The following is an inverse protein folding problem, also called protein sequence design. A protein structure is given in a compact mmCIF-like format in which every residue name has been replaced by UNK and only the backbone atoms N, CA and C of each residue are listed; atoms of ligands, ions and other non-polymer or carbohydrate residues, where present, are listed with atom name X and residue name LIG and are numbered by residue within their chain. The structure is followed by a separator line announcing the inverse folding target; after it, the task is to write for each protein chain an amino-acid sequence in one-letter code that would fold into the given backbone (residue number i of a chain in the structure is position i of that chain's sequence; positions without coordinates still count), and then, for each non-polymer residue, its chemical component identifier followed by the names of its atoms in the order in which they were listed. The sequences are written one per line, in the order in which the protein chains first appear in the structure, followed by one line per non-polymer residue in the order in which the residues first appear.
data_IF_096016594605
#
_entry.id   IF_096016594605
#
_cell.length_a   1.000
_cell.length_b   1.000
_cell.length_c   1.000
_cell.angle_alpha   90.00
_cell.angle_beta   90.00
_cell.angle_gamma   90.00
#
_symmetry.space_group_name_H-M   'P 1'
#
loop_
_entity.id
_entity.type
_entity.pdbx_description
1 polymer ?
#
# COMPACT_ATOMS: atom_id res chain seq x y z
N UNK A 1 4.50 5.17 -20.41
CA UNK A 1 2.93 5.79 -19.96
C UNK A 1 2.78 4.93 -18.30
N UNK A 2 3.84 5.38 -17.25
CA UNK A 2 4.02 4.86 -16.12
C UNK A 2 2.41 5.46 -15.42
N UNK A 3 2.04 6.64 -15.17
CA UNK A 3 1.32 6.81 -14.72
C UNK A 3 -0.54 6.35 -14.87
N UNK A 4 -1.05 6.45 -16.09
CA UNK A 4 -1.93 5.81 -16.59
C UNK A 4 -2.83 4.75 -15.91
N UNK A 5 -1.66 3.67 -15.65
CA UNK A 5 -2.82 2.66 -14.60
C UNK A 5 -2.91 3.78 -13.15
N UNK A 6 -1.91 4.36 -12.61
CA UNK A 6 -2.29 4.96 -11.27
C UNK A 6 -3.12 5.57 -11.03
N UNK A 7 -3.83 6.71 -12.32
CA UNK A 7 -4.72 7.47 -12.43
C UNK A 7 -5.88 6.84 -12.09
N UNK A 8 -6.11 5.61 -13.25
CA UNK A 8 -7.25 4.54 -13.56
C UNK A 8 -7.63 4.04 -12.04
N UNK A 9 -6.46 3.34 -11.16
CA UNK A 9 -6.86 2.38 -9.86
C UNK A 9 -6.92 3.67 -8.80
N UNK A 10 -6.33 4.57 -9.02
CA UNK A 10 -6.14 6.17 -7.77
C UNK A 10 -7.68 6.86 -7.69
N UNK A 11 -8.29 6.30 -8.96
CA UNK A 11 -10.18 6.71 -8.74
C UNK A 11 -11.01 5.89 -9.00
N UNK A 12 -10.58 4.28 -8.44
CA UNK A 12 -11.66 3.54 -7.83
C UNK A 12 -12.26 3.80 -6.16
N UNK A 13 -12.94 3.67 -5.96
CA UNK A 13 -14.55 2.84 -6.82
C UNK A 13 -15.29 3.43 -7.42
N UNK A 14 -14.49 5.13 -7.34
CA UNK A 14 -15.79 5.98 -7.90
C UNK A 14 -15.81 6.00 -9.45
N UNK A 15 -14.84 5.80 -10.63
CA UNK A 15 -14.84 5.65 -11.53
C UNK A 15 -15.60 4.49 -12.53
N UNK A 16 -16.18 3.69 -11.70
CA UNK A 16 -17.11 2.79 -12.37
C UNK A 16 -18.28 3.14 -12.62
N UNK A 17 -18.95 4.56 -11.57
CA UNK A 17 -20.20 4.78 -11.08
C UNK A 17 -19.87 6.22 -12.28
N UNK A 18 -18.99 6.68 -12.34
CA UNK A 18 -18.24 7.53 -13.52
C UNK A 18 -18.36 7.34 -15.23
N UNK A 19 -18.12 6.70 -15.84
CA UNK A 19 -18.80 5.70 -16.89
C UNK A 19 -19.96 5.98 -17.03
N UNK A 20 -21.11 5.59 -15.67
CA UNK A 20 -22.33 5.56 -16.24
C UNK A 20 -23.02 7.22 -16.20
N UNK A 21 -22.42 8.27 -15.48
CA UNK A 21 -22.82 9.69 -15.20
C UNK A 21 -22.31 10.47 -16.75
N UNK A 22 -21.51 10.06 -17.03
CA UNK A 22 -20.55 10.15 -18.15
C UNK A 22 -21.11 10.03 -19.26
N UNK A 23 -21.23 9.15 -19.64
CA UNK A 23 -21.84 8.54 -20.92
C UNK A 23 -23.50 9.37 -21.26
N UNK A 24 -24.48 9.15 -20.04
CA UNK A 24 -25.45 10.22 -19.97
C UNK A 24 -26.00 11.28 -20.06
N UNK A 25 -24.06 12.12 -19.72
CA UNK A 25 -24.02 13.41 -19.76
C UNK A 25 -23.34 13.53 -21.12
N UNK A 26 -22.68 12.69 -22.08
CA UNK A 26 -22.73 13.01 -23.53
C UNK A 26 -23.48 13.02 -24.06
N UNK A 27 -23.97 12.04 -23.87
CA UNK A 27 -25.51 11.85 -24.79
C UNK A 27 -26.68 13.23 -24.59
N UNK A 28 -26.71 13.80 -23.34
CA UNK A 28 -27.53 14.77 -22.98
C UNK A 28 -26.97 16.28 -23.46
N UNK A 29 -25.51 16.05 -24.14
CA UNK A 29 -24.73 17.39 -24.64
C UNK A 29 -24.44 18.35 -22.91
N UNK A 30 -24.02 17.70 -21.92
CA UNK A 30 -24.83 18.95 -20.79
C UNK A 30 -23.09 19.55 -20.54
N UNK A 31 -23.40 20.84 -20.24
CA UNK A 31 -22.42 21.45 -19.71
C UNK A 31 -22.29 21.70 -18.86
N UNK A 32 -21.08 21.12 -18.11
CA UNK A 32 -20.77 21.01 -16.23
C UNK A 32 -20.00 21.99 -16.09
N UNK A 33 -19.25 22.64 -17.20
CA UNK A 33 -17.91 23.64 -16.84
C UNK A 33 -18.58 25.31 -17.89
N UNK A 34 -18.00 26.39 -17.24
CA UNK A 34 -17.86 27.25 -17.98
C UNK A 34 -16.89 27.45 -18.90
N UNK A 35 -16.58 28.25 -20.34
CA UNK A 35 -15.33 27.39 -20.85
C UNK A 35 -13.89 27.87 -19.92
N UNK A 36 -14.00 28.81 -18.90
CA UNK A 36 -12.56 28.93 -18.65
C UNK A 36 -12.26 28.34 -17.18
N UNK A 37 -13.41 27.62 -16.67
CA UNK A 37 -13.06 26.44 -15.45
C UNK A 37 -12.57 25.54 -16.50
N UNK A 38 -13.37 25.08 -17.37
CA UNK A 38 -12.96 23.72 -18.00
C UNK A 38 -11.28 23.54 -18.48
N UNK A 39 -10.77 24.71 -19.06
CA UNK A 39 -9.45 25.05 -19.42
C UNK A 39 -8.71 25.08 -18.32
N UNK A 40 -8.93 25.81 -16.99
CA UNK A 40 -8.14 25.72 -15.98
C UNK A 40 -7.76 24.01 -15.44
N UNK A 41 -9.00 23.21 -15.19
CA UNK A 41 -9.29 21.96 -14.64
C UNK A 41 -8.02 21.37 -15.62
N UNK A 42 -8.01 21.23 -16.65
CA UNK A 42 -7.91 20.33 -17.76
C UNK A 42 -6.27 21.07 -18.21
N UNK A 43 -6.06 22.06 -17.97
CA UNK A 43 -4.32 22.39 -17.94
C UNK A 43 -3.46 22.07 -16.60
N UNK A 44 -4.52 22.22 -15.70
CA UNK A 44 -3.62 21.94 -14.27
C UNK A 44 -3.44 19.99 -14.38
N UNK A 45 -4.48 19.11 -15.05
CA UNK A 45 -4.19 17.56 -15.33
C UNK A 45 -3.14 17.53 -15.85
N UNK A 46 -3.13 18.42 -17.59
CA UNK A 46 -2.20 17.82 -17.99
C UNK A 46 -0.89 18.50 -17.89
N UNK A 47 -0.64 19.63 -17.58
CA UNK A 47 0.65 20.17 -17.20
C UNK A 47 1.52 19.39 -16.32
N UNK A 48 0.49 18.96 -14.60
CA UNK A 48 1.19 17.75 -14.25
C UNK A 48 1.53 16.43 -14.39
N UNK A 49 0.42 16.43 -15.40
CA UNK A 49 0.55 14.33 -15.76
C UNK A 49 1.77 14.85 -16.53
N UNK A 50 1.61 15.34 -17.60
CA UNK A 50 3.13 15.36 -18.84
C UNK A 50 4.28 15.37 -18.09
N UNK A 51 4.69 16.61 -17.27
CA UNK A 51 5.87 16.87 -16.85
C UNK A 51 6.37 15.46 -15.68
N UNK A 52 4.99 15.04 -15.29
CA UNK A 52 5.94 13.56 -14.13
C UNK A 52 6.20 12.98 -15.42
N UNK A 53 5.81 12.52 -16.34
CA UNK A 53 5.51 11.41 -16.92
C UNK A 53 6.69 11.56 -17.92
N UNK A 54 7.15 12.20 -18.17
CA UNK A 54 8.74 12.78 -19.49
C UNK A 54 9.93 12.60 -18.25
N UNK A 55 9.72 12.89 -17.03
CA UNK A 55 10.86 12.88 -15.81
C UNK A 55 11.44 11.55 -15.85
N UNK A 56 12.61 11.75 -15.47
CA UNK A 56 13.56 10.43 -15.47
C UNK A 56 13.03 9.94 -13.94
N UNK A 57 12.80 10.01 -13.17
CA UNK A 57 12.53 9.86 -11.82
C UNK A 57 10.92 9.99 -11.52
N UNK A 58 10.62 8.73 -11.48
CA UNK A 58 9.18 8.63 -11.14
C UNK A 58 8.92 7.67 -10.14
N UNK A 59 8.24 8.56 -9.05
CA UNK A 59 7.21 8.13 -7.79
C UNK A 59 6.01 8.01 -7.90
N UNK A 60 5.03 6.87 -7.43
CA UNK A 60 3.37 6.93 -7.49
C UNK A 60 3.10 8.18 -6.97
N UNK A 61 3.78 9.16 -5.62
CA UNK A 61 2.95 10.04 -5.29
C UNK A 61 3.19 11.39 -5.78
N UNK A 62 4.07 11.32 -7.08
CA UNK A 62 4.24 12.30 -7.77
C UNK A 62 3.04 12.76 -8.46
N UNK A 63 2.25 12.15 -8.84
CA UNK A 63 1.19 12.52 -9.69
C UNK A 63 -0.17 12.92 -8.87
N UNK A 64 -0.02 12.66 -7.77
CA UNK A 64 -1.08 13.10 -6.51
C UNK A 64 -1.95 14.03 -6.66
N UNK A 65 -1.15 15.76 -6.74
CA UNK A 65 -2.24 17.17 -7.06
C UNK A 65 -3.30 16.55 -8.06
N UNK A 66 -3.17 15.44 -9.75
CA UNK A 66 -4.04 15.69 -9.97
C UNK A 66 -5.35 15.20 -9.68
N UNK A 67 -5.41 14.61 -8.59
CA UNK A 67 -6.83 14.33 -8.00
C UNK A 67 -7.50 15.11 -7.31
N UNK A 68 -6.86 16.14 -7.15
CA UNK A 68 -7.77 17.26 -7.14
C UNK A 68 -8.79 17.80 -7.71
N UNK A 69 -7.94 18.15 -9.07
CA UNK A 69 -9.00 18.65 -10.28
C UNK A 69 -10.67 17.70 -10.91
N UNK A 70 -9.36 16.10 -10.76
CA UNK A 70 -10.57 15.31 -11.22
C UNK A 70 -11.53 15.18 -9.99
N UNK A 71 -11.67 15.11 -8.75
CA UNK A 71 -12.64 15.12 -7.85
C UNK A 71 -13.36 16.55 -8.19
N UNK A 72 -13.28 17.74 -8.52
CA UNK A 72 -14.24 18.51 -8.92
C UNK A 72 -14.79 18.09 -9.90
N UNK A 73 -14.26 17.80 -10.88
CA UNK A 73 -14.81 17.15 -12.29
C UNK A 73 -15.57 15.96 -11.71
N UNK A 74 -15.51 14.95 -11.26
CA UNK A 74 -16.41 13.79 -10.65
C UNK A 74 -17.81 14.38 -9.51
N UNK A 75 -17.50 15.42 -8.73
CA UNK A 75 -18.81 16.11 -7.96
C UNK A 75 -19.53 17.04 -8.90
N UNK A 76 -18.76 17.54 -9.84
CA UNK A 76 -19.95 17.92 -10.95
C UNK A 76 -20.68 17.29 -11.46
N UNK A 77 -20.09 16.17 -12.50
CA UNK A 77 -21.05 15.38 -13.12
C UNK A 77 -22.13 14.59 -12.26
N UNK A 78 -21.74 13.96 -10.92
CA UNK A 78 -22.18 13.17 -9.97
C UNK A 78 -23.33 14.37 -9.43
N UNK A 79 -23.00 15.60 -9.18
CA UNK A 79 -24.44 16.52 -8.59
C UNK A 79 -25.23 16.24 -10.01
N UNK A 80 -25.39 16.68 -11.11
CA UNK A 80 -26.04 16.98 -12.24
C UNK A 80 -26.82 15.57 -12.60
N UNK A 81 -25.92 14.14 -12.10
CA UNK A 81 -26.45 13.33 -12.37
C UNK A 81 -28.20 12.94 -11.59
N UNK A 82 -27.60 13.81 -9.83
CA UNK A 82 -28.17 13.14 -8.77
C UNK A 82 -29.44 14.56 -8.87
N UNK A 83 -29.18 15.35 -9.19
CA UNK A 83 -30.59 16.26 -9.58
C UNK A 83 -32.23 16.03 -10.96
N UNK A 84 -31.16 14.83 -11.78
CA UNK A 84 -32.07 14.45 -12.18
C UNK A 84 -32.88 13.40 -11.99
N UNK A 85 -34.17 13.83 -12.21
CA UNK A 85 -35.41 13.16 -11.89
C UNK A 85 -35.30 11.86 -13.33
N UNK A 86 -34.62 10.77 -12.53
CA UNK A 86 -35.24 9.42 -13.56
C UNK A 86 -36.29 8.59 -13.49
N UNK A 87 -37.03 9.04 -14.45
CA UNK A 87 -38.68 8.53 -14.68
C UNK A 87 -38.29 6.72 -14.99
N UNK A 88 -39.42 6.11 -14.50
CA UNK A 88 -39.54 4.66 -14.32
C UNK A 88 -39.09 4.14 -15.87
N UNK A 89 -39.06 4.59 -17.16
CA UNK A 89 -38.66 4.52 -18.22
C UNK A 89 -37.59 4.07 -18.88
N UNK A 90 -36.29 4.06 -18.05
CA UNK A 90 -35.65 2.99 -18.56
C UNK A 90 -35.81 1.35 -18.48
N UNK A 91 -36.28 0.91 -19.89
CA UNK A 91 -36.42 -0.52 -19.51
C UNK A 91 -35.09 -1.33 -19.15
N UNK A 92 -35.50 -2.29 -18.44
CA UNK A 92 -34.31 -3.20 -17.54
C UNK A 92 -32.88 -3.59 -18.11
N UNK A 93 -33.17 -3.92 -19.80
CA UNK A 93 -31.84 -4.08 -20.17
C UNK A 93 -30.84 -2.63 -20.18
N UNK A 94 -31.49 -1.83 -20.60
CA UNK A 94 -30.46 -1.20 -20.56
C UNK A 94 -29.76 -0.15 -19.06
N UNK A 95 -30.45 -0.59 -18.11
CA UNK A 95 -30.07 -0.46 -16.85
C UNK A 95 -28.81 -1.58 -16.23
N UNK A 96 -29.00 -2.91 -16.89
CA UNK A 96 -28.12 -3.55 -16.56
C UNK A 96 -26.55 -3.51 -17.20
N UNK A 97 -27.07 -2.60 -18.23
CA UNK A 97 -25.46 -1.98 -19.63
C UNK A 97 -24.87 -0.65 -18.47
N UNK A 98 -26.03 -0.47 -17.71
CA UNK A 98 -25.06 1.21 -16.74
C UNK A 98 -23.84 0.06 -15.77
N UNK A 99 -24.92 -0.66 -15.23
CA UNK A 99 -24.64 -1.21 -13.91
C UNK A 99 -23.25 -2.48 -13.95
N UNK A 100 -23.49 -2.74 -15.02
CA UNK A 100 -21.96 -4.14 -15.73
C UNK A 100 -20.71 -3.14 -14.79
N UNK A 101 -19.90 -1.78 -15.22
CA UNK A 101 -18.90 -1.23 -15.03
C UNK A 101 -18.67 -1.68 -13.56
N UNK A 102 -20.23 -1.44 -12.60
CA UNK A 102 -19.58 -1.27 -11.29
C UNK A 102 -19.83 -2.76 -11.03
N UNK A 103 -20.62 -3.75 -11.58
CA UNK A 103 -20.46 -5.11 -11.14
C UNK A 103 -18.85 -5.45 -11.38
N UNK A 104 -18.39 -5.18 -12.53
CA UNK A 104 -17.30 -5.76 -12.70
C UNK A 104 -16.08 -5.60 -11.26
N UNK A 105 -16.57 -4.00 -11.21
CA UNK A 105 -15.57 -3.68 -10.53
C UNK A 105 -15.07 -4.21 -9.02
N UNK A 106 -17.04 -4.16 -8.22
CA UNK A 106 -17.16 -4.83 -7.57
C UNK A 106 -16.77 -6.53 -7.30
N UNK A 107 -17.17 -7.70 -8.55
CA UNK A 107 -16.62 -8.79 -8.32
C UNK A 107 -14.80 -8.27 -8.34
N UNK A 108 -14.06 -7.46 -9.05
CA UNK A 108 -12.23 -7.38 -9.08
C UNK A 108 -12.04 -7.54 -7.67
N UNK A 109 -12.83 -6.85 -6.73
CA UNK A 109 -12.36 -6.37 -5.31
C UNK A 109 -12.17 -7.47 -4.19
N UNK A 110 -13.81 -7.97 -4.94
CA UNK A 110 -13.74 -9.43 -4.08
C UNK A 110 -12.82 -10.54 -4.32
N UNK A 111 -12.49 -11.00 -5.63
CA UNK A 111 -11.99 -11.96 -5.90
C UNK A 111 -10.73 -11.47 -5.62
N UNK A 112 -9.72 -10.08 -5.69
CA UNK A 112 -8.66 -9.82 -4.69
C UNK A 112 -8.90 -10.35 -3.21
N UNK A 113 -9.96 -10.15 -2.63
CA UNK A 113 -9.61 -10.53 -1.51
C UNK A 113 -9.91 -11.29 -0.90
N UNK A 114 -10.47 -12.02 -2.05
CA UNK A 114 -10.60 -14.57 -1.68
C UNK A 114 -9.82 -14.89 -2.04
N UNK A 115 -8.67 -14.16 -3.29
CA UNK A 115 -7.28 -15.00 -3.54
C UNK A 115 -5.98 -15.09 -2.73
N UNK A 116 -5.76 -14.53 -1.34
CA UNK A 116 -5.18 -15.19 -0.69
C UNK A 116 -5.56 -16.76 -0.08
N UNK A 117 -6.86 -17.13 -0.34
CA UNK A 117 -7.45 -18.24 -0.09
C UNK A 117 -7.17 -19.52 -0.99
N UNK A 118 -7.28 -19.14 -2.05
CA UNK A 118 -6.67 -19.32 -2.80
C UNK A 118 -5.84 -20.22 -3.38
N UNK A 119 -4.21 -19.09 -3.37
CA UNK A 119 -2.83 -19.21 -3.32
C UNK A 119 -2.26 -19.86 -2.76
N UNK A 120 -2.27 -21.44 -2.18
CA UNK A 120 -2.02 -21.96 -1.62
C UNK A 120 -0.77 -22.56 -1.50
N UNK A 121 0.22 -22.11 -3.00
CA UNK A 121 1.59 -22.72 -3.56
C UNK A 121 2.40 -21.81 -3.95
N UNK A 122 2.27 -20.33 -3.44
CA UNK A 122 3.55 -19.92 -3.17
C UNK A 122 3.98 -19.58 -2.00
N UNK A 123 5.37 -18.80 -1.64
CA UNK A 123 6.12 -18.54 -0.87
C UNK A 123 5.36 -17.76 0.13
N UNK A 124 4.37 -17.46 0.03
CA UNK A 124 3.32 -16.67 0.99
C UNK A 124 2.39 -17.72 1.82
N UNK A 125 2.31 -19.15 1.48
CA UNK A 125 1.62 -19.98 2.19
C UNK A 125 2.45 -20.60 3.50
N UNK A 126 3.48 -20.73 3.46
CA UNK A 126 4.44 -20.50 5.06
C UNK A 126 4.30 -19.72 6.22
N UNK A 127 3.94 -18.29 5.39
CA UNK A 127 3.63 -17.25 6.20
C UNK A 127 2.15 -16.95 7.06
N UNK A 128 1.49 -17.57 6.05
CA UNK A 128 -0.03 -17.87 6.07
C UNK A 128 -0.37 -18.74 7.07
N UNK A 129 0.35 -20.15 7.24
CA UNK A 129 0.81 -21.00 8.01
C UNK A 129 0.65 -20.61 9.81
N UNK A 130 1.33 -19.67 9.80
CA UNK A 130 0.68 -18.61 10.88
C UNK A 130 -0.15 -17.48 11.36
N UNK A 131 -0.98 -17.60 10.26
CA UNK A 131 -2.36 -16.47 10.41
C UNK A 131 -2.84 -17.53 9.67
N UNK A 132 -3.83 -18.18 10.79
CA UNK A 132 -4.80 -19.15 11.19
C UNK A 132 -5.88 -18.81 9.93
N UNK A 133 -5.99 -19.36 8.86
CA UNK A 133 -6.92 -18.92 7.73
C UNK A 133 -8.14 -18.73 8.12
N UNK A 134 -8.80 -19.55 9.26
CA UNK A 134 -9.98 -19.41 9.74
C UNK A 134 -10.26 -17.81 10.29
N UNK A 135 -8.79 -16.98 10.62
CA UNK A 135 -9.37 -15.62 11.14
C UNK A 135 -9.17 -14.63 9.71
N UNK A 136 -9.11 -15.41 8.34
CA UNK A 136 -8.76 -14.38 7.11
C UNK A 136 -10.64 -14.00 6.63
N UNK A 137 -11.33 -14.91 7.09
CA UNK A 137 -12.71 -14.90 6.79
C UNK A 137 -13.48 -13.60 7.63
N UNK A 138 -12.92 -13.34 8.74
CA UNK A 138 -13.47 -11.94 9.91
C UNK A 138 -12.75 -10.72 9.36
N UNK A 139 -11.84 -10.95 8.20
CA UNK A 139 -10.76 -9.72 8.14
C UNK A 139 -11.57 -9.35 6.98
N UNK A 140 -12.58 -9.87 5.97
CA UNK A 140 -12.72 -9.58 5.52
C UNK A 140 -14.49 -9.61 4.61
N UNK A 141 -14.77 -10.39 5.53
CA UNK A 141 -16.38 -10.38 5.04
C UNK A 141 -16.84 -8.78 5.22
N UNK A 142 -16.39 -7.94 6.33
CA UNK A 142 -17.36 -6.36 6.00
C UNK A 142 -17.12 -5.60 4.78
N UNK A 143 -15.39 -5.64 4.23
CA UNK A 143 -15.16 -4.89 2.95
C UNK A 143 -16.11 -5.86 1.92
N UNK A 144 -15.96 -7.27 2.04
CA UNK A 144 -16.98 -8.29 1.18
C UNK A 144 -18.32 -7.43 1.07
N UNK A 145 -19.09 -7.45 2.51
CA UNK A 145 -20.29 -6.91 2.32
C UNK A 145 -20.75 -5.07 1.78
N UNK A 146 -19.73 -4.49 1.60
CA UNK A 146 -19.77 -3.18 1.56
C UNK A 146 -19.28 -3.14 0.03
N UNK A 147 -18.49 -4.10 -0.73
CA UNK A 147 -19.31 -4.18 -2.45
C UNK A 147 -20.04 -5.00 -2.74
N UNK A 148 -20.77 -5.61 -1.90
CA UNK A 148 -21.83 -6.46 -2.25
C UNK A 148 -22.79 -5.12 -2.03
N UNK A 149 -23.07 -4.26 -1.44
CA UNK A 149 -24.12 -3.18 -1.41
C UNK A 149 -23.88 -2.39 -1.92
N UNK A 150 -22.66 -2.00 -2.77
CA UNK A 150 -22.35 -0.82 -3.72
C UNK A 150 -23.03 -0.89 -4.66
N UNK A 151 -23.08 -2.71 -5.21
CA UNK A 151 -23.79 -3.20 -6.59
C UNK A 151 -25.13 -2.31 -6.49
N UNK A 152 -26.11 -2.54 -5.34
CA UNK A 152 -27.43 -2.55 -5.69
C UNK A 152 -28.29 -1.23 -4.77
N UNK A 153 -27.38 -0.99 -4.13
CA UNK A 153 -28.31 -0.28 -2.54
C UNK A 153 -28.02 1.68 -2.98
N UNK A 154 -27.03 1.91 -3.97
CA UNK A 154 -27.26 3.42 -4.47
C UNK A 154 -29.25 3.58 -5.35
N UNK A 155 -28.74 2.19 -6.30
CA UNK A 155 -29.77 2.30 -6.81
C UNK A 155 -31.63 2.04 -6.06
N UNK A 156 -31.20 1.68 -5.29
CA UNK A 156 -32.46 1.48 -4.62
C UNK A 156 -32.62 2.92 -3.55
N UNK A 157 -31.91 3.46 -2.99
CA UNK A 157 -32.26 4.30 -2.22
C UNK A 157 -31.98 5.38 -3.06
N UNK A 158 -31.59 5.69 -4.82
CA UNK A 158 -32.30 6.83 -5.39
C UNK A 158 -33.76 6.52 -5.80
N UNK A 159 -34.25 5.27 -5.82
CA UNK A 159 -35.23 4.53 -6.47
C UNK A 159 -37.09 4.97 -5.32
N UNK A 160 -36.30 4.62 -3.93
CA UNK A 160 -36.72 4.74 -2.91
C UNK A 160 -37.06 6.53 -1.91
N UNK A 161 -36.33 6.98 -2.61
CA UNK A 161 -35.98 8.53 -1.53
C UNK A 161 -36.29 9.83 -3.01
N UNK A 162 -35.57 9.49 -4.60
CA UNK A 162 -35.29 9.81 -5.97
C UNK A 162 -34.08 10.76 -5.33
N UNK A 163 -33.64 10.79 -4.24
CA UNK A 163 -32.35 11.39 -4.14
C UNK A 163 -31.51 10.64 -2.79
N UNK A 164 -30.01 10.84 -2.57
CA UNK A 164 -29.19 10.25 -1.90
C UNK A 164 -28.12 9.35 -2.56
N UNK A 165 -28.30 9.11 -4.13
CA UNK A 165 -27.68 7.94 -4.88
C UNK A 165 -26.10 8.62 -4.64
N UNK A 166 -25.78 9.65 -4.65
CA UNK A 166 -24.29 10.05 -4.43
C UNK A 166 -23.68 9.77 -2.97
N UNK A 167 -24.53 10.25 -1.99
CA UNK A 167 -24.18 9.78 -0.48
C UNK A 167 -24.04 8.36 -0.08
N UNK A 168 -24.72 7.66 -0.82
CA UNK A 168 -24.93 6.13 -0.67
C UNK A 168 -23.54 5.59 -1.21
N UNK A 169 -22.82 6.32 -2.18
CA UNK A 169 -21.70 5.74 -2.74
C UNK A 169 -20.65 6.11 -2.40
N UNK A 170 -20.21 7.48 -1.55
CA UNK A 170 -19.59 8.07 -1.20
C UNK A 170 -19.67 7.64 0.33
N UNK A 171 -20.22 7.22 1.13
CA UNK A 171 -20.66 6.11 2.06
C UNK A 171 -19.95 5.08 2.27
N UNK A 172 -20.84 4.08 1.19
CA UNK A 172 -20.55 2.89 0.89
C UNK A 172 -18.39 2.40 0.67
N UNK A 173 -18.23 3.68 -0.46
CA UNK A 173 -17.15 3.66 -0.85
C UNK A 173 -15.98 4.13 0.15
N UNK A 174 -16.49 4.85 1.28
CA UNK A 174 -15.24 4.96 2.54
C UNK A 174 -15.48 4.06 3.52
N UNK A 175 -16.03 3.66 3.32
CA UNK A 175 -16.62 2.26 4.75
C UNK A 175 -15.73 1.16 3.96
N UNK A 176 -16.07 0.54 2.49
CA UNK A 176 -15.35 -0.39 1.83
C UNK A 176 -13.28 0.05 2.26
N UNK A 177 -12.98 1.19 1.93
CA UNK A 177 -11.97 1.69 1.76
C UNK A 177 -11.11 1.39 3.77
N UNK A 178 -11.93 1.75 4.22
CA UNK A 178 -11.85 1.84 6.13
C UNK A 178 -11.84 0.15 5.86
N UNK A 179 -12.31 -0.53 5.79
CA UNK A 179 -12.25 -2.16 5.75
C UNK A 179 -11.61 -2.43 5.05
N UNK A 180 -10.76 -2.54 4.37
CA UNK A 180 -9.91 -2.83 3.42
C UNK A 180 -8.55 -2.63 4.00
N UNK A 181 -8.46 -1.85 4.84
CA UNK A 181 -7.04 -1.60 5.92
C UNK A 181 -7.18 -2.60 6.52
N UNK A 182 -7.62 -2.81 7.11
CA UNK A 182 -7.65 -4.55 7.73
C UNK A 182 -6.57 -5.98 7.38
N UNK A 183 -7.42 -5.87 6.25
CA UNK A 183 -6.80 -7.61 5.93
C UNK A 183 -5.40 -6.91 5.22
N UNK A 184 -5.57 -5.71 5.02
CA UNK A 184 -4.50 -5.18 3.41
C UNK A 184 -3.13 -5.28 5.50
N UNK A 185 -3.30 -4.55 5.90
CA UNK A 185 -2.08 -4.18 7.33
C UNK A 185 -2.19 -5.54 7.56
N UNK A 186 -3.04 -6.85 7.83
CA UNK A 186 -2.54 -7.83 7.95
C UNK A 186 -1.38 -8.52 7.34
N UNK A 187 -1.42 -8.47 6.08
CA UNK A 187 -0.68 -9.19 4.94
C UNK A 187 0.15 -8.56 4.51
N UNK A 188 0.26 -7.27 4.75
CA UNK A 188 1.85 -6.31 4.61
C UNK A 188 2.74 -6.06 5.55
N UNK A 189 1.83 -6.01 7.04
CA UNK A 189 2.78 -6.13 8.24
C UNK A 189 4.29 -7.10 8.37
N UNK A 190 3.99 -8.48 8.03
CA UNK A 190 5.42 -8.81 8.25
C UNK A 190 6.30 -8.91 7.13
N UNK A 191 5.82 -7.84 6.02
CA UNK A 191 7.00 -7.66 5.28
C UNK A 191 7.29 -6.63 5.00
N UNK A 192 6.71 -5.08 5.28
CA UNK A 192 6.89 -3.96 4.82
C UNK A 192 7.05 -3.25 6.37
N UNK A 193 6.44 -3.74 7.27
CA UNK A 193 6.75 -3.23 8.89
C UNK A 193 8.12 -3.57 9.69
N UNK A 194 8.31 -2.43 10.25
CA UNK A 194 9.37 -2.79 11.46
C UNK A 194 8.86 -3.37 13.03
N UNK A 195 7.44 -3.13 12.66
CA UNK A 195 7.22 -3.96 13.85
C UNK A 195 7.17 -4.92 14.49
N UNK A 196 6.87 -6.09 14.11
CA UNK A 196 7.44 -6.94 14.48
C UNK A 196 8.77 -7.34 14.73
N UNK A 197 9.94 -6.79 14.03
CA UNK A 197 11.26 -6.66 14.70
C UNK A 197 11.73 -5.73 15.67
N UNK A 198 11.40 -4.67 15.53
CA UNK A 198 11.51 -3.98 17.22
C UNK A 198 10.34 -4.26 18.28
N UNK A 199 9.70 -5.38 18.27
CA UNK A 199 8.90 -6.17 19.05
C UNK A 199 9.78 -7.23 19.57
N UNK A 200 10.55 -8.27 18.31
CA UNK A 200 12.10 -8.85 19.29
C UNK A 200 12.73 -8.39 19.79
N UNK A 201 13.13 -7.43 18.94
CA UNK A 201 14.39 -6.48 19.49
C UNK A 201 14.42 -6.10 21.18
N UNK A 202 12.56 -5.60 21.32
CA UNK A 202 12.43 -5.27 22.56
C UNK A 202 12.62 -5.95 23.64
N UNK A 203 12.23 -7.36 23.69
CA UNK A 203 12.41 -8.24 24.21
C UNK A 203 13.43 -9.63 24.39
N UNK A 204 13.94 -8.99 23.55
CA UNK A 204 15.07 -10.35 23.21
C UNK A 204 16.57 -9.89 23.07
N UNK A 205 17.05 -8.21 22.60
CA UNK A 205 18.03 -7.43 23.08
C UNK A 205 18.39 -6.80 24.16
N UNK A 206 19.39 -7.49 24.82
CA UNK A 206 19.93 -7.40 26.18
C UNK A 206 20.34 -5.80 26.39
N UNK A 207 20.25 -5.07 27.49
CA UNK A 207 20.42 -3.60 27.48
C UNK A 207 21.70 -3.10 27.54
N UNK A 208 22.03 -2.43 26.52
CA UNK A 208 23.56 -1.50 25.88
C UNK A 208 24.10 -2.26 25.45
N UNK A 209 23.74 -2.96 24.92
CA UNK A 209 23.95 -3.90 23.52
C UNK A 209 23.86 -3.43 22.23
N UNK A 210 24.73 -3.68 21.57
CA UNK A 210 24.70 -2.53 20.59
C UNK A 210 24.08 -3.53 18.69
N UNK A 211 23.61 -3.09 18.24
CA UNK A 211 22.42 -3.58 17.26
C UNK A 211 23.09 -3.39 15.50
N UNK A 212 23.29 -4.67 14.32
CA UNK A 212 23.51 -4.23 13.65
C UNK A 212 22.56 -4.43 12.71
N UNK A 213 22.47 -4.05 11.47
CA UNK A 213 21.36 -4.07 10.15
C UNK A 213 22.76 -4.34 9.28
N UNK A 214 22.50 -5.94 9.40
CA UNK A 214 23.36 -6.91 8.12
C UNK A 214 22.80 -6.96 6.03
N UNK A 215 22.68 -5.98 5.45
CA UNK A 215 22.89 -5.83 4.17
C UNK A 215 21.20 -5.14 4.05
N UNK A 216 21.02 -4.54 4.96
CA UNK A 216 19.58 -3.43 5.27
C UNK A 216 19.38 -2.32 5.86
N UNK A 217 18.38 -2.05 5.60
CA UNK A 217 18.31 -0.65 6.54
C UNK A 217 16.85 -0.26 6.55
N UNK A 218 16.44 -0.39 7.41
CA UNK A 218 14.97 -0.52 7.91
C UNK A 218 14.55 0.45 8.99
N UNK A 219 14.54 1.44 9.00
CA UNK A 219 14.18 2.82 9.46
C UNK A 219 13.55 3.30 10.32
N UNK A 220 12.44 1.78 10.63
CA UNK A 220 11.47 1.90 11.89
C UNK A 220 12.14 1.37 12.88
N UNK A 221 13.19 0.33 13.08
CA UNK A 221 13.97 -0.17 13.73
C UNK A 221 14.61 0.91 14.79
N UNK A 222 15.03 2.14 14.06
CA UNK A 222 16.19 3.19 15.17
C UNK A 222 14.75 3.71 16.04
N UNK A 223 13.57 3.86 15.73
CA UNK A 223 12.70 4.76 16.05
C UNK A 223 11.93 3.96 17.12
N UNK A 224 11.39 3.21 16.76
CA UNK A 224 10.43 2.27 17.66
C UNK A 224 11.42 1.63 18.79
N UNK A 225 12.48 1.45 18.71
CA UNK A 225 13.54 0.80 20.10
C UNK A 225 14.29 1.39 20.68
N UNK A 226 14.32 3.10 20.10
CA UNK A 226 14.81 4.06 20.44
C UNK A 226 16.24 4.06 20.75
N UNK A 227 17.06 2.80 19.68
CA UNK A 227 18.43 2.57 19.48
C UNK A 227 18.96 3.39 18.36
N UNK A 228 20.63 3.00 18.30
CA UNK A 228 20.94 3.56 17.20
C UNK A 228 21.59 2.34 16.55
N UNK A 229 21.08 1.75 15.58
CA UNK A 229 21.58 0.76 14.81
C UNK A 229 22.87 0.82 14.06
N UNK A 230 23.71 -0.19 13.84
CA UNK A 230 25.28 0.50 12.86
C UNK A 230 24.76 -0.44 11.56
N UNK A 231 24.86 0.18 10.67
CA UNK A 231 24.60 -0.36 9.33
C UNK A 231 25.82 -1.22 8.70
N UNK A 232 25.68 -2.36 8.14
CA UNK A 232 26.85 -3.25 7.94
C UNK A 232 26.27 -3.23 6.08
N UNK A 233 27.18 -3.43 5.28
CA UNK A 233 27.53 -3.51 3.67
C UNK A 233 26.27 -2.82 3.14
N UNK A 234 26.23 -1.21 3.78
CA UNK A 234 24.44 -0.77 3.26
C UNK A 234 24.84 0.97 3.06
N UNK A 235 24.80 1.50 2.05
CA UNK A 235 25.55 3.24 2.14
C UNK A 235 24.18 3.75 1.54
N UNK A 236 23.48 2.70 0.83
CA UNK A 236 22.30 3.43 -0.21
C UNK A 236 21.71 4.87 -0.03
N UNK A 237 20.57 5.36 0.72
CA UNK A 237 20.67 7.34 0.45
C UNK A 237 21.66 8.05 1.23
N UNK A 238 22.55 7.25 2.16
CA UNK A 238 23.11 7.44 3.37
C UNK A 238 24.87 8.17 2.51
N UNK A 239 24.84 7.74 1.45
CA UNK A 239 26.09 7.34 1.02
C UNK A 239 26.47 8.76 0.94
N UNK A 240 25.81 9.67 0.05
CA UNK A 240 26.63 11.60 0.20
C UNK A 240 27.17 11.86 1.44
N UNK A 241 26.61 11.61 2.69
CA UNK A 241 26.30 11.94 4.38
C UNK A 241 27.24 11.02 4.87
N UNK A 242 27.83 9.86 4.45
CA UNK A 242 29.34 9.12 4.83
C UNK A 242 30.23 9.49 4.13
N UNK A 243 30.35 10.09 3.19
CA UNK A 243 31.53 10.72 2.56
C UNK A 243 32.08 11.90 3.28
N UNK A 244 31.37 12.88 3.90
CA UNK A 244 31.50 13.99 4.65
C UNK A 244 31.68 13.66 6.27
N UNK A 245 31.25 12.58 6.72
CA UNK A 245 31.92 11.96 7.94
C UNK A 245 33.24 11.85 8.79
N UNK A 246 34.05 12.28 9.42
CA UNK A 246 35.31 12.12 9.94
C UNK A 246 35.55 10.64 9.97
N UNK A 247 36.68 10.02 9.42
CA UNK A 247 36.77 8.35 9.38
C UNK A 247 36.60 7.52 10.61
N UNK A 248 36.78 8.07 11.47
CA UNK A 248 36.47 7.19 13.17
C UNK A 248 34.87 6.99 13.39
N UNK A 249 34.16 8.51 12.86
CA UNK A 249 32.70 8.10 12.98
C UNK A 249 31.49 7.06 11.89
N UNK A 250 32.88 7.25 10.71
CA UNK A 250 32.37 6.85 9.66
C UNK A 250 32.69 4.80 10.09
N UNK A 251 33.74 4.60 10.48
CA UNK A 251 34.36 3.21 10.64
C UNK A 251 33.11 2.82 12.02
N UNK A 252 32.69 3.61 12.96
CA UNK A 252 31.74 3.24 14.42
C UNK A 252 30.33 2.88 13.44
N UNK A 253 30.07 3.97 12.76
CA UNK A 253 28.39 3.49 12.49
C UNK A 253 28.33 2.20 11.20
N UNK A 254 29.19 2.67 10.07
CA UNK A 254 28.92 1.94 9.06
C UNK A 254 30.00 1.00 8.66
N UNK A 255 29.91 -0.19 8.84
CA UNK A 255 30.60 -1.25 8.43
C UNK A 255 30.75 -2.12 7.74
N UNK A 256 31.80 -2.78 6.79
CA UNK A 256 31.88 -3.79 6.35
C UNK A 256 31.94 -5.08 6.89
N UNK A 257 31.55 -6.03 5.99
CA UNK A 257 31.28 -7.59 6.65
C UNK A 257 32.35 -8.37 7.18
N UNK A 258 33.47 -7.85 6.61
CA UNK A 258 35.04 -8.18 7.51
C UNK A 258 35.11 -6.89 8.67
N UNK A 259 34.84 -5.79 8.66
CA UNK A 259 35.06 -5.48 9.95
C UNK A 259 33.63 -5.71 11.22
N UNK A 260 32.45 -6.38 10.59
CA UNK A 260 31.48 -6.70 11.59
C UNK A 260 32.32 -7.87 12.17
N UNK A 261 32.68 -8.79 11.40
CA UNK A 261 33.56 -10.37 11.93
C UNK A 261 34.67 -10.08 12.87
N UNK A 262 35.58 -8.96 13.09
CA UNK A 262 36.49 -8.20 13.52
C UNK A 262 36.02 -7.70 14.82
N UNK A 263 34.77 -7.14 14.57
CA UNK A 263 33.93 -6.52 16.18
C UNK A 263 33.42 -7.46 16.55
N UNK A 264 33.32 -8.64 16.14
CA UNK A 264 32.48 -10.15 16.76
C UNK A 264 33.51 -10.72 17.30
N UNK A 265 34.43 -10.78 16.80
CA UNK A 265 35.55 -11.36 17.54
C UNK A 265 36.27 -10.30 18.66
N UNK A 266 36.13 -9.18 18.83
CA UNK A 266 36.91 -8.54 20.27
C UNK A 266 35.62 -8.57 21.24
N UNK A 267 34.38 -8.55 20.53
CA UNK A 267 33.31 -8.41 21.64
C UNK A 267 32.62 -9.87 21.98
N UNK A 268 33.33 -10.52 21.26
CA UNK A 268 32.90 -12.12 22.05
C UNK A 268 31.17 -12.60 21.50
N UNK A 269 30.21 -11.69 21.10
CA UNK A 269 29.03 -11.67 21.24
C UNK A 269 28.39 -10.38 19.92
N UNK A 270 27.73 -10.45 19.07
CA UNK A 270 26.85 -9.47 18.89
C UNK A 270 25.51 -9.51 17.98
N UNK A 271 24.34 -8.89 18.28
CA UNK A 271 23.51 -9.18 17.84
C UNK A 271 23.05 -8.39 16.18
N UNK A 272 22.43 -9.23 15.14
CA UNK A 272 22.50 -8.97 13.96
C UNK A 272 20.95 -9.15 13.68
N UNK A 273 20.33 -7.83 13.14
CA UNK A 273 19.17 -8.17 11.87
C UNK A 273 19.44 -7.83 10.83
N UNK A 274 18.80 -9.21 9.80
CA UNK A 274 19.02 -9.33 8.42
C UNK A 274 17.47 -9.13 8.23
N UNK A 275 17.48 -9.46 6.81
CA UNK A 275 16.45 -9.78 6.13
C UNK A 275 17.00 -11.19 5.11
N UNK A 276 15.75 -12.17 4.59
CA UNK A 276 15.80 -13.13 3.95
C UNK A 276 17.24 -14.28 4.27
N UNK A 277 16.93 -15.70 3.76
CA UNK A 277 17.76 -16.79 4.32
C UNK A 277 19.00 -16.76 3.85
N UNK A 278 19.54 -16.11 2.57
CA UNK A 278 20.46 -16.37 1.71
C UNK A 278 21.58 -15.21 2.70
N UNK A 279 21.23 -14.52 3.40
CA UNK A 279 22.48 -13.55 4.31
C UNK A 279 22.05 -14.30 5.76
N UNK A 280 20.70 -15.00 6.37
CA UNK A 280 21.66 -15.66 7.11
C UNK A 280 22.71 -16.91 6.91
N UNK A 281 22.25 -17.42 5.41
CA UNK A 281 23.04 -18.28 5.33
C UNK A 281 25.02 -17.62 5.23
N UNK A 282 24.69 -16.58 4.36
CA UNK A 282 26.23 -16.12 4.26
C UNK A 282 26.65 -15.73 5.95
N UNK A 283 26.10 -15.34 6.76
CA UNK A 283 26.44 -15.15 7.91
C UNK A 283 27.20 -16.30 9.00
N UNK A 284 26.38 -17.78 8.85
CA UNK A 284 26.32 -18.72 8.90
C UNK A 284 27.64 -19.44 8.35
N UNK A 285 28.09 -18.99 7.48
CA UNK A 285 28.92 -19.75 6.72
C UNK A 285 30.33 -19.07 7.27
N UNK A 286 30.32 -17.79 7.78
CA UNK A 286 31.64 -17.46 8.61
C UNK A 286 31.51 -17.90 10.39
N UNK A 287 29.76 -17.90 10.51
CA UNK A 287 30.50 -17.75 12.20
C UNK A 287 29.59 -19.16 12.36
N UNK A 288 29.88 -19.93 12.67
CA UNK A 288 29.01 -21.58 12.65
C UNK A 288 28.33 -21.74 13.59
N UNK A 289 28.79 -20.96 14.77
CA UNK A 289 27.68 -20.82 16.18
C UNK A 289 26.63 -19.78 16.34
N UNK A 290 26.14 -19.37 15.30
CA UNK A 290 25.24 -18.17 14.80
C UNK A 290 23.87 -19.16 15.52
N UNK A 291 22.94 -18.30 16.04
CA UNK A 291 21.89 -18.49 16.90
C UNK A 291 21.10 -17.78 16.39
N UNK A 292 19.62 -18.03 15.93
CA UNK A 292 18.52 -17.54 15.41
C UNK A 292 17.50 -17.20 16.62
N UNK A 293 17.46 -15.82 17.17
CA UNK A 293 16.59 -15.30 18.52
C UNK A 293 15.30 -15.38 18.20
N UNK A 294 14.85 -15.00 16.79
CA UNK A 294 13.88 -15.26 16.39
C UNK A 294 13.86 -14.59 14.60
N UNK A 295 12.84 -14.97 14.32
CA UNK A 295 12.42 -15.01 12.99
C UNK A 295 10.66 -15.01 12.55
N UNK A 296 10.28 -14.56 11.53
CA UNK A 296 8.88 -14.65 10.85
C UNK A 296 9.45 -14.38 9.45
N UNK A 297 10.39 -15.32 9.28
CA UNK A 297 10.63 -15.80 7.77
C UNK A 297 11.01 -14.51 7.02
N UNK A 298 10.81 -13.82 7.45
CA UNK A 298 11.32 -12.68 6.66
C UNK A 298 12.82 -11.81 7.07
N UNK A 299 12.56 -11.27 8.37
CA UNK A 299 13.44 -11.20 9.13
C UNK A 299 13.84 -11.92 9.97
N UNK A 300 14.99 -11.92 10.48
CA UNK A 300 16.32 -12.56 11.39
C UNK A 300 16.57 -11.83 12.55
N UNK A 301 16.59 -12.27 13.48
CA UNK A 301 17.22 -11.39 14.72
C UNK A 301 18.50 -12.65 14.76
N UNK A 302 19.23 -12.06 14.88
CA UNK A 302 20.62 -13.37 14.99
C UNK A 302 21.40 -13.09 16.19
N UNK A 303 22.07 -13.45 17.17
CA UNK A 303 22.72 -13.89 17.96
C UNK A 303 24.33 -14.53 17.07
N UNK A 304 25.89 -13.74 16.55
CA UNK A 304 26.38 -13.76 16.54
C UNK A 304 27.14 -14.34 17.51
N UNK A 305 28.28 -15.76 17.77
CA UNK A 305 29.27 -15.81 18.83
C UNK A 305 30.32 -16.15 18.18
N UNK A 306 31.24 -15.37 18.47
CA UNK A 306 32.75 -15.57 18.20
C UNK A 306 33.78 -15.44 19.17
#
# INVERSE_FOLDING_TARGET
MFYIPVVVLGTLPWSAFLLRALKEGVEKRVTLFKAGEKHFLLIWIFSIFIFFSVSSSKLIPYIAPIFLPIAVIFGHLFRWYEERNIGPEEGWGRRFLYDLPIMIQSFMFIAVLISPIFIKNMKLDKYLENSHVEKWWWLVILPILFQVMIIFLPSLVKRKWRQGWFVTILLLSAFFLISIHFPIARLLTPYRSAYPVSRAIHTLLPPNQELFQYRMSLYGIDFYNKIRTLLVDRDGELKFGLNQLPPDEKSHYFLNHEELFKRCKENGEIYCVTRDKENVEALKSKVPTLEVLWDNGVYYLLRLRC
#
